data_IF_270371153807
#
_entry.id   IF_270371153807
#
_cell.length_a   1.000
_cell.length_b   1.000
_cell.length_c   1.000
_cell.angle_alpha   90.00
_cell.angle_beta   90.00
_cell.angle_gamma   90.00
#
_symmetry.space_group_name_H-M   'P 1'
#
loop_
_entity.id
_entity.type
_entity.pdbx_description
1 polymer ?
#
# COMPACT_ATOMS: atom_id res chain seq x y z
N UNK A 1 29.10 3.11 -28.81
CA UNK A 1 28.57 3.74 -27.48
C UNK A 1 29.71 3.88 -26.51
N UNK A 2 30.47 4.54 -26.68
CA UNK A 2 31.69 4.40 -25.13
C UNK A 2 31.83 5.71 -25.19
N UNK A 3 30.99 6.35 -24.08
CA UNK A 3 30.83 7.76 -23.20
C UNK A 3 31.49 7.53 -21.99
N UNK A 4 31.58 6.71 -21.59
CA UNK A 4 31.87 6.42 -19.91
C UNK A 4 33.52 6.28 -19.99
N UNK A 5 34.40 7.36 -20.36
CA UNK A 5 35.76 7.06 -20.58
C UNK A 5 36.65 8.33 -19.13
N UNK A 6 37.62 7.28 -18.62
CA UNK A 6 38.27 7.59 -17.40
C UNK A 6 38.34 9.32 -17.88
N UNK A 7 38.23 9.98 -18.68
CA UNK A 7 38.27 11.44 -18.99
C UNK A 7 36.98 12.34 -18.61
N UNK A 8 35.75 11.61 -19.36
CA UNK A 8 35.03 11.98 -19.12
C UNK A 8 34.37 11.87 -17.60
N UNK A 9 35.01 10.92 -16.73
CA UNK A 9 34.76 10.84 -15.52
C UNK A 9 35.58 12.41 -15.03
N UNK A 10 36.53 12.22 -15.51
CA UNK A 10 37.39 13.15 -14.76
C UNK A 10 37.44 14.87 -14.87
N UNK A 11 36.46 14.74 -15.64
CA UNK A 11 36.04 16.00 -16.46
C UNK A 11 34.36 16.41 -15.63
N UNK A 12 33.76 15.13 -15.21
CA UNK A 12 32.84 15.44 -14.63
C UNK A 12 33.19 16.06 -12.98
N UNK A 13 33.71 15.28 -12.60
CA UNK A 13 34.65 15.42 -11.24
C UNK A 13 35.02 16.85 -11.12
N UNK A 14 35.53 17.19 -11.90
CA UNK A 14 36.01 18.39 -11.95
C UNK A 14 35.28 19.65 -11.82
N UNK A 15 33.85 19.28 -12.69
CA UNK A 15 33.28 20.84 -12.54
C UNK A 15 32.22 20.62 -11.68
N UNK A 16 31.99 19.78 -11.03
CA UNK A 16 31.46 19.69 -9.96
C UNK A 16 32.14 20.01 -8.55
N UNK A 17 33.58 20.01 -8.71
CA UNK A 17 34.31 20.77 -7.75
C UNK A 17 34.24 22.17 -7.95
N UNK A 18 34.36 22.46 -9.12
CA UNK A 18 34.46 23.88 -9.61
C UNK A 18 33.04 24.44 -9.02
N UNK A 19 31.72 24.23 -9.17
CA UNK A 19 30.74 24.07 -9.00
C UNK A 19 29.85 23.82 -7.27
N UNK A 20 30.82 23.23 -6.93
CA UNK A 20 30.76 22.91 -5.19
C UNK A 20 29.98 24.28 -4.49
N UNK A 21 30.30 25.14 -4.20
CA UNK A 21 29.71 26.27 -3.74
C UNK A 21 28.15 26.66 -3.91
N UNK A 22 27.82 26.04 -5.34
CA UNK A 22 26.37 26.32 -5.86
C UNK A 22 25.37 25.20 -5.70
N UNK A 23 26.31 23.98 -5.89
CA UNK A 23 25.60 22.84 -5.35
C UNK A 23 25.41 23.04 -4.14
N UNK A 24 25.86 23.14 -2.64
CA UNK A 24 25.72 23.40 -1.82
C UNK A 24 24.33 23.81 -1.17
N UNK A 25 24.15 25.51 -2.28
CA UNK A 25 22.80 26.17 -2.15
C UNK A 25 21.57 25.61 -2.88
N UNK A 26 22.12 24.86 -4.17
CA UNK A 26 20.94 24.09 -4.87
C UNK A 26 20.51 22.63 -3.45
N UNK A 27 21.42 22.23 -3.06
CA UNK A 27 21.12 21.15 -2.39
C UNK A 27 20.16 21.36 -1.19
N UNK A 28 20.01 22.40 -0.64
CA UNK A 28 18.81 22.95 0.49
C UNK A 28 17.36 23.82 -0.42
N UNK A 29 17.63 24.05 -2.19
CA UNK A 29 16.67 24.23 -2.52
C UNK A 29 15.66 23.12 -2.98
N UNK A 30 16.48 22.32 -3.41
CA UNK A 30 15.94 20.62 -3.95
C UNK A 30 15.57 20.18 -2.61
N UNK A 31 16.12 19.90 -1.61
CA UNK A 31 15.64 19.30 -0.37
C UNK A 31 14.58 19.69 -0.10
N UNK A 32 14.41 21.65 -0.04
CA UNK A 32 12.85 21.76 0.09
C UNK A 32 11.52 21.30 -0.49
N UNK A 33 12.03 22.09 -2.15
CA UNK A 33 11.38 21.18 -3.32
C UNK A 33 10.60 20.07 -3.24
N UNK A 34 11.91 19.02 -3.28
CA UNK A 34 11.28 17.30 -2.81
C UNK A 34 10.56 17.00 -1.97
N UNK A 35 10.23 17.95 -0.83
CA UNK A 35 9.67 18.01 0.35
C UNK A 35 8.50 17.72 0.15
N UNK A 36 8.52 19.78 -0.76
CA UNK A 36 7.15 19.68 -1.05
C UNK A 36 6.30 19.30 -2.08
N UNK A 37 6.73 18.62 -2.97
CA UNK A 37 6.14 17.28 -4.10
C UNK A 37 6.07 16.10 -3.86
N UNK A 38 6.73 15.13 -3.16
CA UNK A 38 6.41 14.33 -2.12
C UNK A 38 6.14 14.01 -1.15
N UNK A 39 5.95 15.15 -0.10
CA UNK A 39 4.64 15.28 0.92
C UNK A 39 5.57 14.44 2.25
N UNK A 40 7.03 14.44 1.94
CA UNK A 40 8.02 13.61 3.28
C UNK A 40 8.88 13.94 3.24
N UNK A 41 9.65 14.83 4.49
CA UNK A 41 10.91 15.62 4.69
C UNK A 41 11.64 14.69 4.60
N UNK A 42 11.74 12.98 5.07
CA UNK A 42 12.62 12.65 4.88
C UNK A 42 13.18 11.70 3.78
N UNK A 43 12.36 11.86 2.36
CA UNK A 43 12.22 11.78 1.02
C UNK A 43 12.80 12.47 0.28
N UNK A 44 12.93 14.35 0.82
CA UNK A 44 13.58 15.20 0.54
C UNK A 44 14.68 14.95 0.85
N UNK A 45 15.32 14.62 1.91
CA UNK A 45 16.91 14.80 2.13
C UNK A 45 17.35 13.80 1.68
N UNK A 46 16.98 12.73 1.04
CA UNK A 46 17.76 11.06 0.12
C UNK A 46 17.78 12.29 -0.78
N UNK A 47 16.42 12.42 -1.66
CA UNK A 47 16.40 13.29 -2.83
C UNK A 47 17.32 14.08 -3.33
N UNK A 48 16.65 15.51 -2.30
CA UNK A 48 17.14 16.68 -2.41
C UNK A 48 18.73 16.68 -3.26
N UNK A 49 19.95 16.11 -2.64
CA UNK A 49 20.72 15.86 -2.74
C UNK A 49 21.29 15.63 -4.30
N UNK A 50 20.77 14.40 -4.84
CA UNK A 50 20.55 14.06 -5.90
C UNK A 50 20.14 14.63 -7.13
N UNK A 51 18.92 15.14 -6.90
CA UNK A 51 18.54 16.12 -7.89
C UNK A 51 19.20 17.15 -8.01
N UNK A 52 19.90 18.09 -6.92
CA UNK A 52 20.65 19.29 -7.50
C UNK A 52 22.04 18.82 -7.78
N UNK A 53 22.31 17.61 -7.45
CA UNK A 53 23.48 17.09 -8.99
C UNK A 53 23.03 16.80 -10.16
N UNK A 54 22.01 16.46 -10.44
CA UNK A 54 21.22 16.40 -12.19
C UNK A 54 21.38 17.46 -12.79
N UNK A 55 20.89 18.74 -11.57
CA UNK A 55 20.07 19.92 -12.39
C UNK A 55 21.54 20.75 -12.52
N UNK A 56 23.08 20.73 -11.87
CA UNK A 56 23.86 21.63 -11.69
C UNK A 56 24.86 20.83 -13.40
N UNK A 57 24.52 19.54 -13.60
CA UNK A 57 25.01 19.48 -15.16
C UNK A 57 24.29 20.01 -16.24
N UNK A 58 23.40 20.70 -15.54
CA UNK A 58 22.75 20.93 -17.34
C UNK A 58 22.74 22.51 -17.21
N UNK A 59 22.86 23.64 -15.77
CA UNK A 59 22.78 24.66 -15.77
C UNK A 59 23.58 25.20 -14.24
N UNK A 60 24.41 26.37 -14.11
CA UNK A 60 24.73 26.65 -13.61
C UNK A 60 24.45 28.08 -12.69
N UNK A 61 23.14 28.60 -12.59
CA UNK A 61 22.39 29.41 -12.66
C UNK A 61 21.37 29.80 -11.06
N UNK A 62 21.83 30.81 -10.42
CA UNK A 62 20.56 30.31 -9.52
C UNK A 62 19.29 29.86 -9.70
N UNK A 63 19.11 28.98 -8.44
CA UNK A 63 17.91 28.34 -8.58
C UNK A 63 16.92 28.64 -7.46
N UNK A 64 15.33 29.14 -7.22
CA UNK A 64 14.82 29.07 -6.38
C UNK A 64 14.03 28.03 -5.99
N UNK A 65 13.23 28.11 -5.06
CA UNK A 65 12.48 26.66 -4.54
C UNK A 65 10.84 26.35 -5.92
N UNK A 66 10.76 27.47 -6.33
CA UNK A 66 10.03 27.02 -7.12
C UNK A 66 10.01 26.32 -8.65
N UNK A 67 11.24 27.75 -8.78
CA UNK A 67 11.94 26.80 -10.22
C UNK A 67 12.64 25.37 -9.97
N UNK A 68 12.92 24.93 -8.81
CA UNK A 68 13.21 23.53 -8.51
C UNK A 68 12.18 22.64 -8.44
N UNK A 69 10.55 23.15 -8.14
CA UNK A 69 9.62 21.84 -8.11
C UNK A 69 9.06 22.20 -9.53
N UNK A 70 9.03 23.26 -10.11
CA UNK A 70 8.66 23.32 -11.45
C UNK A 70 9.61 22.25 -12.59
N UNK A 71 11.04 22.12 -12.27
CA UNK A 71 11.97 21.06 -12.65
C UNK A 71 11.41 19.99 -12.12
N UNK A 72 11.18 19.52 -10.69
CA UNK A 72 10.42 18.31 -10.19
C UNK A 72 9.17 18.24 -11.38
N UNK A 73 8.59 19.07 -10.78
CA UNK A 73 7.16 18.32 -12.04
C UNK A 73 7.30 17.96 -13.59
N UNK A 74 8.41 18.59 -14.05
CA UNK A 74 8.53 18.83 -15.20
C UNK A 74 8.92 17.11 -16.05
N UNK A 75 9.91 16.40 -14.99
CA UNK A 75 10.81 15.00 -15.48
C UNK A 75 9.49 14.05 -14.91
N UNK A 76 9.23 13.30 -15.55
CA UNK A 76 8.77 11.78 -14.98
C UNK A 76 9.27 11.14 -14.28
N UNK A 77 8.48 11.17 -12.80
CA UNK A 77 8.99 10.54 -11.38
C UNK A 77 7.94 8.99 -11.24
N UNK A 78 7.27 8.49 -12.52
CA UNK A 78 6.47 7.47 -11.65
C UNK A 78 6.64 6.18 -11.86
N UNK A 79 8.14 6.10 -11.85
CA UNK A 79 8.91 4.66 -11.72
C UNK A 79 9.23 4.75 -10.23
N UNK A 80 9.44 5.32 -9.58
CA UNK A 80 10.48 5.54 -8.37
C UNK A 80 9.00 5.69 -7.12
N UNK A 81 7.74 6.04 -7.36
CA UNK A 81 6.62 6.44 -6.46
C UNK A 81 6.24 4.83 -6.55
N UNK A 82 5.19 4.85 -7.83
CA UNK A 82 4.65 3.96 -8.00
C UNK A 82 5.14 2.10 -7.85
N UNK A 83 6.22 1.76 -7.69
CA UNK A 83 7.17 0.58 -7.56
C UNK A 83 7.31 0.43 -6.31
N UNK A 84 7.38 1.59 -5.20
CA UNK A 84 7.49 1.57 -3.68
C UNK A 84 6.56 1.35 -3.41
N UNK A 85 5.22 1.94 -3.51
CA UNK A 85 3.89 2.15 -3.52
C UNK A 85 3.38 0.67 -3.45
N UNK A 86 3.27 0.32 -4.43
CA UNK A 86 2.72 -0.95 -4.81
C UNK A 86 3.34 -2.23 -3.67
N UNK A 87 4.67 -1.97 -3.44
CA UNK A 87 5.54 -2.88 -2.30
C UNK A 87 5.03 -2.53 -1.22
N UNK A 88 4.48 -1.42 -1.02
CA UNK A 88 4.23 -0.94 0.79
C UNK A 88 3.01 -1.68 0.80
N UNK A 89 1.99 -1.49 -0.36
CA UNK A 89 0.89 -1.91 -0.22
C UNK A 89 0.26 -3.53 -0.07
N UNK A 90 1.87 -4.16 -0.45
CA UNK A 90 1.53 -5.71 -0.78
C UNK A 90 1.71 -6.22 0.79
N UNK A 91 3.08 -5.49 1.21
CA UNK A 91 3.39 -6.21 2.91
C UNK A 91 2.42 -5.17 3.66
N UNK A 92 1.45 -4.56 3.58
CA UNK A 92 0.06 -4.00 4.12
C UNK A 92 -0.58 -4.97 4.20
N UNK A 93 -1.11 -5.24 2.62
CA UNK A 93 -2.20 -6.46 2.95
C UNK A 93 -1.86 -8.05 3.49
N UNK A 94 -0.14 -8.51 3.43
CA UNK A 94 0.09 -9.18 3.81
C UNK A 94 -0.21 -9.43 5.35
N UNK A 95 0.43 -8.15 5.96
CA UNK A 95 0.62 -8.58 7.62
C UNK A 95 -1.24 -8.60 8.22
N UNK A 96 -2.21 -7.75 7.59
CA UNK A 96 -3.36 -7.53 7.98
C UNK A 96 -4.33 -8.94 7.18
N UNK A 97 -3.97 -9.65 6.37
CA UNK A 97 -4.65 -10.92 6.05
C UNK A 97 -3.98 -12.03 6.80
N UNK A 98 -2.59 -11.66 7.44
CA UNK A 98 -1.90 -12.77 8.41
C UNK A 98 -2.24 -12.84 9.83
N UNK A 99 -3.30 -11.87 10.11
CA UNK A 99 -3.15 -11.30 11.51
C UNK A 99 -3.86 -12.41 12.13
N UNK A 100 -4.03 -12.94 13.17
CA UNK A 100 -4.71 -14.15 14.14
C UNK A 100 -5.56 -13.67 14.84
N UNK A 101 -7.10 -14.00 13.94
CA UNK A 101 -8.54 -13.84 15.16
C UNK A 101 -8.73 -14.82 15.86
N UNK A 102 -9.14 -14.73 17.39
CA UNK A 102 -9.98 -15.29 18.04
C UNK A 102 -11.56 -15.41 17.77
N UNK A 103 -12.18 -16.25 17.15
CA UNK A 103 -13.77 -16.38 17.09
C UNK A 103 -13.98 -17.22 17.83
N UNK A 104 -15.41 -16.79 18.44
CA UNK A 104 -16.49 -18.58 18.46
C UNK A 104 -17.14 -18.86 17.39
N UNK A 105 -17.39 -20.35 17.45
CA UNK A 105 -18.11 -20.62 16.14
C UNK A 105 -19.40 -20.88 16.74
N UNK A 106 -20.06 -21.12 16.10
CA UNK A 106 -21.86 -21.66 16.83
C UNK A 106 -22.18 -22.97 17.52
N UNK A 107 -21.13 -23.67 17.23
CA UNK A 107 -21.28 -25.08 17.71
C UNK A 107 -20.41 -25.31 19.20
N UNK A 108 -19.97 -23.98 19.09
CA UNK A 108 -19.31 -23.86 20.99
C UNK A 108 -18.02 -23.72 20.67
N UNK A 109 -17.14 -24.01 20.06
CA UNK A 109 -15.46 -23.83 20.18
C UNK A 109 -15.30 -22.84 19.58
N UNK A 110 -13.98 -22.12 20.24
CA UNK A 110 -13.44 -20.94 19.84
C UNK A 110 -12.06 -21.44 18.96
N UNK A 111 -12.10 -20.67 17.80
CA UNK A 111 -11.00 -21.07 16.33
C UNK A 111 -10.15 -19.56 16.47
N UNK A 112 -9.07 -20.02 15.86
CA UNK A 112 -8.37 -18.75 15.56
C UNK A 112 -8.18 -19.25 14.20
N UNK A 113 -8.38 -17.88 13.54
CA UNK A 113 -8.27 -17.95 12.03
C UNK A 113 -6.98 -16.75 11.89
N UNK A 114 -6.71 -16.57 10.38
CA UNK A 114 -5.80 -15.20 10.10
C UNK A 114 -7.34 -14.62 9.46
N UNK A 115 -7.45 -13.51 9.20
CA UNK A 115 -7.85 -12.13 8.69
C UNK A 115 -8.49 -12.48 7.29
N UNK A 116 -7.27 -13.23 6.06
CA UNK A 116 -7.19 -13.92 5.14
C UNK A 116 -8.51 -14.76 4.94
N UNK A 117 -8.39 -15.90 5.74
CA UNK A 117 -9.03 -17.37 5.94
C UNK A 117 -10.46 -16.92 6.18
N UNK A 118 -11.04 -15.67 6.85
CA UNK A 118 -12.21 -15.11 7.58
C UNK A 118 -12.61 -14.52 5.95
N UNK A 119 -11.97 -13.48 5.22
CA UNK A 119 -12.54 -13.07 3.88
C UNK A 119 -12.84 -14.03 3.19
N UNK A 120 -12.28 -14.96 3.24
CA UNK A 120 -12.27 -16.22 1.70
C UNK A 120 -13.43 -16.88 2.58
N UNK A 121 -14.15 -17.46 3.82
CA UNK A 121 -15.48 -17.75 4.62
C UNK A 121 -16.67 -17.28 4.16
N UNK A 122 -16.03 -15.69 4.43
CA UNK A 122 -17.09 -14.65 4.50
C UNK A 122 -17.73 -14.72 2.74
N UNK A 123 -16.67 -14.81 1.66
CA UNK A 123 -16.41 -14.40 0.10
C UNK A 123 -17.58 -15.56 -0.28
N UNK A 124 -17.68 -17.17 0.18
CA UNK A 124 -18.09 -17.93 -0.23
C UNK A 124 -19.79 -17.69 0.03
N UNK A 125 -19.79 -18.47 -0.99
CA UNK A 125 -21.64 -18.77 -0.80
C UNK A 125 -22.05 -19.62 0.59
N UNK A 126 -23.45 -19.76 0.84
CA UNK A 126 -23.75 -20.22 1.95
C UNK A 126 -23.64 -21.67 1.87
N UNK A 127 -23.63 -22.34 0.46
CA UNK A 127 -23.33 -23.43 0.17
C UNK A 127 -21.95 -23.26 -1.37
N UNK A 128 -21.01 -23.68 -1.11
CA UNK A 128 -19.79 -24.17 -1.68
C UNK A 128 -19.67 -25.99 -2.25
N UNK A 129 -18.69 -26.20 -3.12
CA UNK A 129 -18.63 -27.27 -3.69
C UNK A 129 -17.48 -27.37 -3.27
N UNK A 130 -17.14 -28.85 -2.43
CA UNK A 130 -15.55 -29.42 -2.27
C UNK A 130 -15.59 -30.66 -2.47
N UNK A 131 -14.36 -30.70 -2.40
CA UNK A 131 -13.69 -31.88 -3.53
C UNK A 131 -13.52 -32.42 -2.19
N UNK A 132 -13.63 -33.32 -1.99
CA UNK A 132 -13.49 -34.69 -0.93
C UNK A 132 -12.60 -35.52 -0.97
N UNK A 133 -12.50 -35.85 -2.88
CA UNK A 133 -11.67 -36.59 -3.15
C UNK A 133 -11.46 -36.49 -4.27
N UNK A 134 -10.27 -36.95 -5.32
CA UNK A 134 -9.73 -37.14 -7.17
C UNK A 134 -11.33 -37.41 -7.78
N UNK A 135 -12.09 -37.68 -7.15
CA UNK A 135 -13.28 -38.03 -7.88
C UNK A 135 -14.60 -37.36 -7.80
N UNK A 136 -14.80 -37.10 -6.74
CA UNK A 136 -16.30 -36.84 -5.81
C UNK A 136 -16.40 -35.39 -4.97
N UNK A 137 -16.88 -34.48 -5.72
CA UNK A 137 -17.38 -33.77 -5.15
C UNK A 137 -18.61 -33.05 -4.77
N UNK A 138 -18.69 -32.59 -2.91
CA UNK A 138 -19.73 -32.36 -2.64
C UNK A 138 -20.40 -31.17 -2.03
N UNK A 139 -21.55 -30.63 -2.09
CA UNK A 139 -22.62 -29.51 -2.00
C UNK A 139 -21.56 -29.49 -0.10
N UNK A 140 -21.01 -28.50 0.00
CA UNK A 140 -20.54 -28.39 1.64
C UNK A 140 -21.32 -27.03 2.33
N UNK A 141 -22.34 -27.04 3.26
CA UNK A 141 -23.34 -25.92 3.59
C UNK A 141 -22.19 -24.91 4.54
N UNK A 142 -22.28 -23.98 4.29
CA UNK A 142 -20.85 -22.86 5.24
C UNK A 142 -21.54 -22.59 6.20
N UNK A 143 -21.47 -23.57 7.24
CA UNK A 143 -22.06 -23.08 8.81
C UNK A 143 -21.04 -21.95 9.75
N UNK A 144 -19.81 -21.47 8.76
CA UNK A 144 -19.04 -20.97 9.46
C UNK A 144 -18.96 -19.21 8.96
N UNK A 145 -19.89 -18.53 7.69
CA UNK A 145 -20.11 -17.47 7.04
C UNK A 145 -20.49 -16.46 8.25
N UNK A 146 -21.48 -16.54 8.97
CA UNK A 146 -22.02 -15.77 9.73
C UNK A 146 -20.80 -15.21 10.67
N UNK A 147 -20.27 -16.24 11.46
CA UNK A 147 -19.16 -15.93 12.39
C UNK A 147 -18.00 -15.37 11.71
N UNK A 148 -17.90 -15.47 10.51
CA UNK A 148 -16.69 -14.87 9.59
C UNK A 148 -16.98 -13.45 9.68
N UNK A 149 -17.94 -13.12 8.92
CA UNK A 149 -18.67 -12.01 8.72
C UNK A 149 -18.58 -11.37 10.22
N UNK A 150 -19.17 -11.72 11.59
CA UNK A 150 -19.34 -10.52 12.93
C UNK A 150 -17.97 -10.65 12.63
N UNK A 151 -16.98 -11.45 13.24
CA UNK A 151 -15.44 -11.03 13.74
C UNK A 151 -14.68 -10.61 12.46
N UNK A 152 -15.00 -10.37 11.09
CA UNK A 152 -14.46 -9.41 10.04
C UNK A 152 -14.91 -7.84 10.69
N UNK A 153 -16.24 -7.70 11.19
CA UNK A 153 -16.43 -6.50 10.93
C UNK A 153 -16.60 -5.85 12.15
N UNK A 154 -16.13 -6.43 13.58
CA UNK A 154 -15.43 -5.92 15.07
C UNK A 154 -14.29 -5.36 14.42
N UNK A 155 -13.80 -5.57 13.45
CA UNK A 155 -11.99 -5.48 13.19
C UNK A 155 -12.33 -3.77 12.01
N UNK A 156 -13.98 -4.05 11.32
CA UNK A 156 -13.98 -3.03 10.99
C UNK A 156 -13.70 -3.47 9.30
N UNK A 157 -13.65 -4.73 9.25
CA UNK A 157 -13.66 -5.40 7.42
C UNK A 157 -15.66 -5.65 7.00
N UNK A 158 -15.25 -5.39 5.83
CA UNK A 158 -16.47 -6.43 5.10
C UNK A 158 -16.80 -6.84 4.12
N UNK A 159 -17.43 -7.76 3.61
CA UNK A 159 -17.11 -8.65 2.37
C UNK A 159 -18.81 -8.46 1.86
N UNK A 160 -18.50 -8.05 0.74
CA UNK A 160 -19.48 -7.76 0.15
C UNK A 160 -19.87 -7.54 -1.71
N UNK A 161 -20.92 -8.34 -1.97
CA UNK A 161 -21.04 -8.47 -3.45
C UNK A 161 -21.30 -10.19 -3.35
N UNK A 162 -21.23 -10.38 -5.10
CA UNK A 162 -21.37 -12.23 -4.82
C UNK A 162 -20.23 -11.69 -6.24
N UNK A 163 -19.98 -13.35 -6.35
CA UNK A 163 -19.09 -14.00 -7.45
C UNK A 163 -19.58 -13.84 -8.81
N UNK A 164 -18.88 -12.82 -9.57
CA UNK A 164 -16.81 -12.85 -9.66
C UNK A 164 -17.07 -11.57 -8.84
N UNK A 165 -17.87 -9.93 -8.83
CA UNK A 165 -17.41 -9.17 -8.18
C UNK A 165 -17.35 -8.79 -6.88
N UNK A 166 -16.52 -9.96 -5.88
CA UNK A 166 -16.68 -9.84 -4.48
C UNK A 166 -15.52 -8.61 -4.39
N UNK A 167 -15.91 -8.09 -3.18
CA UNK A 167 -15.12 -6.84 -2.54
C UNK A 167 -14.77 -6.63 -1.19
N UNK A 168 -14.15 -6.37 -0.43
CA UNK A 168 -13.30 -6.24 0.68
C UNK A 168 -13.60 -4.79 0.85
N UNK A 169 -14.37 -4.22 2.21
CA UNK A 169 -14.76 -2.57 2.25
C UNK A 169 -13.73 -2.44 3.51
N UNK A 170 -12.87 -1.45 3.60
CA UNK A 170 -11.80 -1.77 4.73
C UNK A 170 -11.67 -0.36 5.93
N UNK A 171 -12.10 -0.31 7.14
CA UNK A 171 -12.02 0.60 7.64
C UNK A 171 -10.82 1.68 7.27
N UNK A 172 -10.65 2.94 7.83
CA UNK A 172 -9.33 4.19 7.59
C UNK A 172 -9.55 4.61 8.65
N UNK A 173 -10.36 4.37 9.68
CA UNK A 173 -10.04 4.86 11.17
C UNK A 173 -10.55 4.02 12.29
N UNK A 174 -11.17 2.76 12.44
CA UNK A 174 -11.78 2.06 13.34
C UNK A 174 -10.63 1.70 14.30
N UNK A 175 -11.17 2.08 15.73
CA UNK A 175 -9.74 1.75 16.51
C UNK A 175 -9.51 0.40 16.64
N UNK A 176 -10.35 -0.69 17.09
CA UNK A 176 -9.89 -1.86 16.52
C UNK A 176 -9.34 -2.38 15.45
N UNK A 177 -9.07 -1.47 13.85
CA UNK A 177 -8.09 -1.96 13.01
C UNK A 177 -6.76 -1.10 13.39
N UNK A 178 -6.93 -0.26 13.92
CA UNK A 178 -5.61 0.61 14.42
C UNK A 178 -4.66 -0.18 15.37
N UNK A 179 -5.48 -0.98 16.30
CA UNK A 179 -5.10 -2.25 17.35
C UNK A 179 -4.16 -2.61 17.13
N UNK A 180 -4.94 -3.29 15.22
CA UNK A 180 -4.11 -4.87 14.67
C UNK A 180 -2.51 -4.06 13.82
N UNK A 181 -2.86 -2.66 13.77
CA UNK A 181 -1.27 -2.13 13.19
C UNK A 181 -0.48 -1.61 14.23
N UNK A 182 -0.61 -1.93 15.43
CA UNK A 182 0.10 -1.30 16.66
C UNK A 182 1.72 -2.17 16.76
N UNK A 183 2.55 -1.59 17.09
CA UNK A 183 3.86 -1.97 16.75
C UNK A 183 4.23 -2.46 15.32
N UNK A 184 3.98 -2.05 14.21
CA UNK A 184 4.08 -2.16 12.44
C UNK A 184 4.99 -0.63 12.18
N UNK A 185 5.71 -1.29 11.32
CA UNK A 185 5.69 0.53 10.47
C UNK A 185 4.47 1.57 10.30
N UNK A 186 3.09 0.86 10.29
CA UNK A 186 2.27 1.49 9.93
C UNK A 186 0.99 2.21 11.11
N UNK A 187 1.52 1.90 11.94
CA UNK A 187 0.73 2.34 13.63
C UNK A 187 0.71 3.98 13.34
N UNK A 188 1.99 4.59 13.29
CA UNK A 188 1.60 6.12 12.83
C UNK A 188 1.31 6.61 11.54
N UNK A 189 0.52 5.91 10.32
CA UNK A 189 0.96 6.38 9.13
C UNK A 189 -1.00 6.21 8.69
N UNK A 190 -1.15 7.41 7.90
CA UNK A 190 -2.85 7.30 7.60
C UNK A 190 -2.43 6.24 6.66
N UNK A 191 -3.01 4.80 6.66
CA UNK A 191 -3.07 3.99 5.89
C UNK A 191 -4.32 3.50 5.06
N UNK A 192 -5.30 4.70 5.50
CA UNK A 192 -6.24 4.86 3.62
C UNK A 192 -5.13 5.04 2.51
N UNK A 193 -4.01 5.79 2.46
CA UNK A 193 -3.07 5.92 1.53
C UNK A 193 -3.03 4.72 0.67
N UNK A 194 -2.43 3.72 1.54
CA UNK A 194 -2.17 2.62 1.15
C UNK A 194 -3.00 1.94 0.69
N UNK A 195 -4.36 1.36 0.92
CA UNK A 195 -5.62 1.07 0.57
C UNK A 195 -5.42 1.52 -0.93
N UNK A 196 -5.34 3.33 -1.03
CA UNK A 196 -5.91 3.96 -2.08
C UNK A 196 -5.00 3.56 -3.02
N UNK A 197 -3.32 2.94 -2.91
CA UNK A 197 -2.93 2.54 -4.13
C UNK A 197 -2.89 1.43 -4.26
N UNK A 198 -3.90 0.17 -4.06
CA UNK A 198 -4.34 -1.09 -4.26
C UNK A 198 -4.86 -1.17 -5.70
N UNK A 199 -4.45 -1.75 -6.82
CA UNK A 199 -5.26 -2.10 -8.13
C UNK A 199 -6.56 -2.30 -7.70
N UNK A 200 -7.38 -1.63 -8.33
CA UNK A 200 -9.06 -1.43 -8.71
C UNK A 200 -9.44 -0.57 -6.80
N UNK A 201 -8.81 -0.57 -6.07
CA UNK A 201 -9.10 -0.06 -5.03
C UNK A 201 -10.03 1.57 -5.11
N UNK A 202 -11.08 2.00 -4.30
CA UNK A 202 -11.17 3.21 -4.56
C UNK A 202 -12.15 3.88 -3.21
N UNK A 203 -12.86 4.90 -2.78
CA UNK A 203 -12.79 5.35 -1.47
C UNK A 203 -14.36 5.26 -1.68
N UNK A 204 -14.92 5.00 -0.82
CA UNK A 204 -16.24 4.36 0.29
C UNK A 204 -16.83 5.89 -0.03
N UNK A 205 -18.02 6.20 -0.05
CA UNK A 205 -18.85 7.06 -0.07
C UNK A 205 -19.70 6.73 1.64
N UNK A 206 -19.26 8.39 2.07
CA UNK A 206 -19.70 8.46 3.52
C UNK A 206 -18.79 7.41 4.79
N UNK A 207 -19.89 6.91 5.55
CA UNK A 207 -18.98 6.19 6.35
C UNK A 207 -20.32 4.94 6.59
N UNK A 208 -19.35 3.36 6.91
CA UNK A 208 -19.65 2.38 6.95
C UNK A 208 -20.05 1.85 8.37
N UNK A 209 -21.19 1.62 8.06
CA UNK A 209 -21.62 0.85 9.43
C UNK A 209 -21.32 -0.66 9.65
N UNK A 210 -19.66 -0.89 10.26
CA UNK A 210 -19.50 -2.46 9.90
C UNK A 210 -19.86 -3.59 10.80
N UNK A 211 -19.71 -3.08 12.52
CA UNK A 211 -20.77 -3.54 13.61
C UNK A 211 -21.10 -2.65 14.75
N UNK A 212 -21.42 -2.83 15.47
CA UNK A 212 -22.21 -2.52 16.72
C UNK A 212 -20.86 -1.03 17.49
N UNK A 213 -21.50 -0.08 17.01
CA UNK A 213 -19.88 0.93 17.48
C UNK A 213 -18.57 1.36 16.40
N UNK A 214 -19.23 0.96 15.37
CA UNK A 214 -18.30 1.30 14.53
C UNK A 214 -18.93 1.34 13.08
N UNK A 215 -18.81 2.54 12.96
CA UNK A 215 -19.66 3.56 11.64
C UNK A 215 -18.14 4.49 11.31
N UNK A 216 -17.22 4.08 10.11
CA UNK A 216 -16.22 4.92 9.80
C UNK A 216 -16.20 5.01 8.50
N UNK A 217 -15.08 5.83 7.84
CA UNK A 217 -15.05 5.94 6.62
C UNK A 217 -14.18 4.86 6.07
N UNK A 218 -14.67 4.61 4.98
CA UNK A 218 -13.76 2.82 4.21
C UNK A 218 -13.10 3.27 3.24
N UNK A 219 -12.11 2.30 2.70
CA UNK A 219 -11.57 1.99 0.80
C UNK A 219 -12.58 0.74 0.82
N UNK A 220 -12.89 0.76 -0.60
CA UNK A 220 -13.61 -0.61 -1.18
C UNK A 220 -11.92 -1.50 -1.94
N UNK A 221 -12.10 -2.60 -1.40
CA UNK A 221 -10.57 -3.22 -2.23
C UNK A 221 -11.06 -4.45 -2.48
N UNK A 222 -11.12 -4.89 -4.06
CA UNK A 222 -11.35 -6.18 -4.60
C UNK A 222 -10.80 -7.35 -3.80
N UNK A 223 -11.46 -8.44 -3.89
CA UNK A 223 -11.08 -9.78 -3.20
C UNK A 223 -10.12 -10.44 -3.52
N UNK A 224 -9.93 -10.19 -4.65
CA UNK A 224 -8.35 -10.60 -5.94
C UNK A 224 -7.75 -10.11 -5.42
N UNK A 225 -7.55 -8.93 -4.88
CA UNK A 225 -6.26 -8.18 -5.22
C UNK A 225 -6.20 -8.12 -3.67
N UNK A 226 -6.64 -8.84 -2.48
CA UNK A 226 -6.71 -9.81 -1.21
C UNK A 226 -6.40 -11.48 -0.82
N UNK A 227 -7.15 -12.20 -2.13
CA UNK A 227 -6.78 -13.30 -2.89
C UNK A 227 -5.26 -13.29 -3.55
N UNK A 228 -5.11 -12.87 -4.27
CA UNK A 228 -4.04 -12.82 -5.44
C UNK A 228 -2.42 -12.82 -5.49
N UNK A 229 -2.20 -12.46 -4.14
CA UNK A 229 -0.88 -12.57 -3.00
C UNK A 229 -0.29 -13.99 -2.88
N UNK A 230 -1.19 -14.85 -3.19
CA UNK A 230 -0.40 -16.80 -3.42
C UNK A 230 0.21 -16.43 -4.94
N UNK A 231 1.30 -16.01 -4.96
CA UNK A 231 2.04 -16.72 -5.88
C UNK A 231 1.75 -17.26 -7.23
N UNK A 232 2.12 -16.30 -8.16
CA UNK A 232 1.96 -16.72 -9.48
C UNK A 232 3.37 -17.58 -9.66
N UNK A 233 3.26 -18.66 -9.43
CA UNK A 233 3.90 -20.02 -9.96
C UNK A 233 3.34 -21.12 -9.33
N UNK A 234 2.62 -21.46 -10.14
CA UNK A 234 2.57 -22.97 -10.65
C UNK A 234 2.04 -23.23 -11.54
N UNK A 235 2.02 -22.92 -12.94
CA UNK A 235 1.34 -24.01 -14.18
C UNK A 235 1.94 -22.72 -15.22
#
# INVERSE_FOLDING_TARGET
MELMTPEFAARLLARTIQNLPTLRQYVSVFTAAATIHLGAQRLGDQLGPLLAGAYILNTTKPVTVETALEWIRGNDWSDHTARDGARDAERFLQHITGHMVRHNTPEGGTWERTVGELIEIAAYDDTYIEQVNNVTVEQVVNKRKHSAIQSLARLGIKVVGEFPDIKCEITTSAESFRSLLKNTEWAGTKWRKILETIPGAYPGKGNRYFANGVNTPFIVVPVDAVRSYKIEDTM
#
